data_IF_981892315594
#
_entry.id   IF_981892315594
#
_cell.length_a   1.000
_cell.length_b   1.000
_cell.length_c   1.000
_cell.angle_alpha   90.00
_cell.angle_beta   90.00
_cell.angle_gamma   90.00
#
_symmetry.space_group_name_H-M   'P 1'
#
loop_
_entity.id
_entity.type
_entity.pdbx_description
1 polymer ?
#
# COMPACT_ATOMS: atom_id res chain seq x y z
N UNK A 1 -24.71 -4.17 -14.64
CA UNK A 1 -23.19 -3.68 -14.26
C UNK A 1 -23.25 -2.14 -14.11
N UNK A 2 -22.56 -1.48 -12.61
CA UNK A 2 -22.37 -0.83 -11.33
C UNK A 2 -22.27 0.58 -12.81
N UNK A 3 -22.18 1.37 -12.33
CA UNK A 3 -21.52 2.93 -13.00
C UNK A 3 -20.18 2.79 -12.82
N UNK A 4 -19.34 2.25 -12.26
CA UNK A 4 -17.76 1.99 -12.24
C UNK A 4 -17.32 0.97 -13.18
N UNK A 5 -18.02 -0.22 -13.07
CA UNK A 5 -17.58 -1.42 -14.36
C UNK A 5 -17.83 -0.95 -15.53
N UNK A 6 -18.53 0.02 -15.93
CA UNK A 6 -18.40 1.02 -17.50
C UNK A 6 -17.33 1.49 -17.70
N UNK A 7 -16.86 2.18 -16.85
CA UNK A 7 -15.40 2.54 -17.35
C UNK A 7 -14.83 1.94 -17.69
N UNK A 8 -14.50 0.19 -17.77
CA UNK A 8 -13.89 -0.53 -17.66
C UNK A 8 -14.30 -1.85 -18.53
N UNK A 9 -15.60 -1.28 -19.60
CA UNK A 9 -16.16 -2.76 -19.59
C UNK A 9 -15.51 -2.89 -21.55
N UNK A 10 -15.98 -3.84 -21.56
CA UNK A 10 -14.39 -4.49 -22.74
C UNK A 10 -13.45 -4.58 -22.55
N UNK A 11 -12.75 -4.01 -21.45
CA UNK A 11 -11.04 -4.11 -21.09
C UNK A 11 -10.93 -4.36 -19.78
N UNK A 12 -11.78 -5.31 -18.99
CA UNK A 12 -11.43 -6.27 -17.92
C UNK A 12 -12.57 -7.33 -18.28
N UNK A 13 -11.53 -8.57 -17.73
CA UNK A 13 -11.84 -9.92 -17.76
C UNK A 13 -11.65 -10.67 -16.16
N UNK A 14 -12.41 -10.39 -15.60
CA UNK A 14 -12.09 -11.02 -13.89
C UNK A 14 -11.86 -12.62 -13.82
N UNK A 15 -10.83 -12.45 -13.19
CA UNK A 15 -10.64 -14.27 -12.76
C UNK A 15 -10.61 -14.81 -11.25
N UNK A 16 -10.31 -13.81 -10.32
CA UNK A 16 -10.05 -13.97 -8.81
C UNK A 16 -11.25 -12.93 -8.21
N UNK A 17 -11.72 -12.99 -7.16
CA UNK A 17 -11.69 -12.41 -6.44
C UNK A 17 -10.43 -12.14 -5.05
N UNK A 18 -9.89 -11.40 -5.01
CA UNK A 18 -8.79 -11.45 -3.99
C UNK A 18 -8.96 -11.17 -2.62
N UNK A 19 -9.76 -10.17 -2.20
CA UNK A 19 -10.44 -9.73 -1.24
C UNK A 19 -11.41 -8.82 -1.51
N UNK A 20 -12.48 -8.51 -0.63
CA UNK A 20 -13.73 -8.11 -0.45
C UNK A 20 -13.75 -7.47 0.87
N UNK A 21 -13.91 -6.48 1.21
CA UNK A 21 -13.74 -6.14 2.72
C UNK A 21 -14.69 -4.45 2.56
N UNK A 22 -15.25 -3.68 3.63
CA UNK A 22 -15.71 -2.63 3.97
C UNK A 22 -15.37 -1.43 3.03
N UNK A 23 -14.20 -1.67 2.56
CA UNK A 23 -13.33 -0.50 2.10
C UNK A 23 -13.24 -0.44 0.49
N UNK A 24 -13.62 -2.05 0.00
CA UNK A 24 -12.76 -2.51 -1.41
C UNK A 24 -13.39 -3.46 -1.87
N UNK A 25 -13.34 -4.15 -2.91
CA UNK A 25 -13.20 -4.90 -3.78
C UNK A 25 -11.90 -5.33 -4.54
N UNK A 26 -11.36 -6.65 -4.24
CA UNK A 26 -9.96 -6.21 -5.59
C UNK A 26 -10.35 -7.52 -6.01
N UNK A 27 -9.46 -7.51 -7.26
CA UNK A 27 -9.84 -8.71 -8.62
C UNK A 27 -8.80 -9.11 -8.68
N UNK A 28 -7.92 -10.14 -8.92
CA UNK A 28 -7.03 -10.68 -10.34
C UNK A 28 -7.88 -10.67 -11.65
N UNK A 29 -7.39 -10.23 -13.11
CA UNK A 29 -7.93 -10.89 -14.04
C UNK A 29 -7.01 -10.37 -15.17
N UNK A 30 -7.23 -10.03 -16.26
CA UNK A 30 -6.73 -9.58 -17.07
C UNK A 30 -7.08 -8.23 -17.56
N UNK A 31 -6.62 -7.18 -18.09
CA UNK A 31 -6.58 -5.61 -18.62
C UNK A 31 -6.36 -5.66 -19.74
N UNK A 32 -6.72 -5.29 -20.90
CA UNK A 32 -6.80 -4.74 -22.29
C UNK A 32 -6.23 -3.76 -22.22
N UNK A 33 -4.87 -3.57 -22.69
CA UNK A 33 -3.89 -2.25 -23.15
C UNK A 33 -4.37 -2.50 -24.56
N UNK A 34 -3.58 -1.45 -25.23
CA UNK A 34 -3.10 -0.98 -26.81
C UNK A 34 -1.98 -1.76 -26.93
N UNK A 35 -1.53 -2.42 -26.22
CA UNK A 35 -0.46 -3.14 -26.45
C UNK A 35 -0.25 -4.62 -26.20
N UNK A 36 -2.07 -4.87 -25.91
CA UNK A 36 -2.06 -6.53 -25.83
C UNK A 36 -2.78 -6.44 -24.47
N UNK A 37 -3.34 -7.74 -24.20
CA UNK A 37 -4.05 -8.23 -22.37
C UNK A 37 -2.79 -8.15 -21.54
N UNK A 38 -2.84 -8.10 -20.36
CA UNK A 38 -1.83 -8.30 -19.45
C UNK A 38 -2.70 -8.62 -18.11
N UNK A 39 -1.89 -9.42 -17.54
CA UNK A 39 -2.32 -9.61 -16.08
C UNK A 39 -2.65 -8.54 -14.95
N UNK A 40 -3.59 -8.42 -14.66
CA UNK A 40 -4.01 -6.94 -13.61
C UNK A 40 -4.49 -7.40 -12.24
N UNK A 41 -4.51 -6.57 -11.58
CA UNK A 41 -5.48 -6.50 -9.95
C UNK A 41 -6.01 -4.96 -9.97
N UNK A 42 -7.42 -5.47 -9.89
CA UNK A 42 -8.61 -4.59 -10.20
C UNK A 42 -9.21 -3.77 -8.57
N UNK A 43 -9.01 -2.68 -8.41
CA UNK A 43 -9.62 -2.17 -7.08
C UNK A 43 -10.90 -1.30 -7.61
N UNK A 44 -12.13 -1.65 -7.12
CA UNK A 44 -12.92 -1.33 -7.03
C UNK A 44 -13.94 -0.72 -5.85
N UNK A 45 -14.64 0.38 -5.31
CA UNK A 45 -15.10 0.99 -4.45
C UNK A 45 -16.44 1.63 -4.45
N UNK A 46 -17.02 0.70 -5.39
CA UNK A 46 -18.66 0.78 -5.69
C UNK A 46 -19.70 -0.01 -5.42
N UNK A 47 -19.22 -1.42 -4.80
CA UNK A 47 -19.91 -2.10 -3.93
C UNK A 47 -19.81 -1.93 -1.97
N UNK A 48 -18.97 -1.04 -1.72
CA UNK A 48 -18.73 -0.92 -0.35
C UNK A 48 -20.29 0.13 0.33
N UNK A 49 -20.07 -0.33 1.56
CA UNK A 49 -21.40 0.29 2.20
C UNK A 49 -21.71 1.81 1.84
N UNK A 50 -22.81 1.98 1.80
CA UNK A 50 -22.68 3.88 2.28
C UNK A 50 -21.92 4.81 3.07
N UNK A 51 -22.25 4.37 4.27
CA UNK A 51 -21.16 5.06 5.79
C UNK A 51 -19.35 4.73 4.96
N UNK A 52 -19.50 3.63 4.47
CA UNK A 52 -17.59 3.68 4.52
C UNK A 52 -17.05 4.47 3.46
N UNK A 53 -18.21 5.11 2.49
CA UNK A 53 -17.79 5.42 0.84
C UNK A 53 -16.87 6.69 1.51
N UNK A 54 -17.34 7.33 1.88
CA UNK A 54 -16.10 8.55 1.59
C UNK A 54 -14.74 8.59 2.70
N UNK A 55 -14.65 7.21 3.24
CA UNK A 55 -13.31 6.96 4.31
C UNK A 55 -12.14 6.05 2.33
N UNK A 56 -13.70 5.06 2.07
CA UNK A 56 -12.78 4.38 0.76
C UNK A 56 -12.63 5.14 0.09
N UNK A 57 -13.22 6.01 -0.67
CA UNK A 57 -13.01 7.19 -1.67
C UNK A 57 -11.85 8.21 -1.60
N UNK A 58 -11.53 8.19 0.13
CA UNK A 58 -10.34 9.11 0.48
C UNK A 58 -9.28 8.21 0.18
N UNK A 59 -9.24 7.27 0.50
CA UNK A 59 -7.76 6.36 0.09
C UNK A 59 -7.77 5.88 -1.36
N UNK A 60 -8.94 5.33 -1.99
CA UNK A 60 -8.34 5.74 -3.25
C UNK A 60 -7.81 6.39 -4.10
N UNK A 61 -8.08 7.60 -3.59
CA UNK A 61 -7.75 9.12 -4.32
C UNK A 61 -6.15 9.06 -3.97
N UNK A 62 -5.59 9.00 -2.68
CA UNK A 62 -4.03 8.35 -2.42
C UNK A 62 -3.55 7.54 -3.22
N UNK A 63 -4.09 6.58 -3.01
CA UNK A 63 -3.82 5.03 -3.79
C UNK A 63 -3.65 5.54 -5.41
N UNK A 64 -4.52 6.30 -6.00
CA UNK A 64 -4.39 6.84 -6.78
C UNK A 64 -3.31 8.05 -7.39
N UNK A 65 -3.15 8.90 -6.71
CA UNK A 65 -2.32 9.78 -6.46
C UNK A 65 -0.61 9.25 -6.12
N UNK A 66 -0.39 8.40 -5.58
CA UNK A 66 0.54 7.88 -5.01
C UNK A 66 1.42 6.64 -5.91
N UNK A 67 0.39 5.85 -6.69
CA UNK A 67 0.72 4.90 -7.72
C UNK A 67 0.56 5.71 -9.10
N UNK A 68 0.20 6.64 -9.91
CA UNK A 68 0.81 7.32 -10.43
C UNK A 68 1.57 7.79 -11.14
N UNK A 69 3.04 7.92 -10.11
CA UNK A 69 4.22 8.09 -9.70
C UNK A 69 4.87 7.14 -9.00
N UNK A 70 4.52 6.32 -8.36
CA UNK A 70 5.04 5.07 -7.70
C UNK A 70 5.12 4.05 -9.10
N UNK A 71 4.16 3.91 -10.02
CA UNK A 71 4.30 3.21 -10.62
C UNK A 71 5.42 3.32 -12.02
N UNK A 72 5.43 4.29 -11.97
CA UNK A 72 6.81 4.52 -13.16
C UNK A 72 8.26 4.84 -12.95
N UNK A 73 8.13 3.98 -11.40
CA UNK A 73 9.67 4.10 -10.67
C UNK A 73 10.29 2.88 -10.97
N UNK A 74 9.29 1.84 -11.17
CA UNK A 74 9.76 0.47 -11.15
C UNK A 74 10.10 -0.20 -9.86
N UNK A 75 9.36 0.71 -8.87
CA UNK A 75 9.14 -0.47 -7.37
C UNK A 75 7.91 -0.46 -6.81
N UNK A 76 6.84 -0.12 -7.61
CA UNK A 76 5.43 -0.87 -7.30
C UNK A 76 4.74 -1.03 -8.55
N UNK A 77 3.49 -1.67 -8.51
CA UNK A 77 2.75 -1.82 -9.55
C UNK A 77 2.21 -0.85 -10.65
N UNK A 78 2.87 -1.11 -11.61
CA UNK A 78 2.57 -0.30 -13.19
C UNK A 78 0.86 0.47 -12.87
N UNK A 79 0.33 2.05 -12.41
CA UNK A 79 -1.09 2.09 -13.14
C UNK A 79 -1.75 2.06 -14.50
N UNK A 80 -2.52 0.78 -14.68
CA UNK A 80 -2.92 0.70 -16.04
C UNK A 80 -3.64 1.15 -16.09
N UNK A 81 -4.72 1.85 -15.17
CA UNK A 81 -5.80 2.46 -15.47
C UNK A 81 -6.26 2.79 -13.99
N UNK A 82 -6.87 4.21 -14.33
CA UNK A 82 -7.71 4.95 -12.72
C UNK A 82 -8.90 6.31 -13.80
N UNK A 83 -9.96 4.97 -13.04
CA UNK A 83 -11.38 5.64 -13.06
C UNK A 83 -11.60 6.93 -12.06
N UNK A 84 -12.95 6.78 -12.04
CA UNK A 84 -13.54 7.06 -10.54
C UNK A 84 -13.98 6.25 -9.30
N UNK A 85 -13.94 5.08 -9.51
CA UNK A 85 -14.14 3.93 -8.40
C UNK A 85 -13.68 2.78 -8.58
N UNK A 86 -12.73 3.14 -9.95
CA UNK A 86 -12.06 1.86 -10.58
C UNK A 86 -10.24 2.10 -10.57
N UNK A 87 -9.36 1.37 -9.91
CA UNK A 87 -8.08 1.61 -10.34
C UNK A 87 -7.30 0.34 -11.09
N UNK A 88 -6.71 0.16 -11.69
CA UNK A 88 -6.60 -1.17 -12.55
C UNK A 88 -4.63 -0.90 -12.71
N UNK A 89 -4.22 -1.67 -11.66
CA UNK A 89 -2.66 -1.74 -11.77
C UNK A 89 -2.06 -2.99 -11.93
N UNK A 90 -1.02 -3.39 -12.68
CA UNK A 90 -0.50 -4.45 -13.17
C UNK A 90 0.28 -5.19 -12.28
N UNK A 91 0.06 -6.71 -12.92
CA UNK A 91 0.42 -7.44 -11.64
C UNK A 91 1.75 -7.34 -11.03
N UNK A 92 2.36 -7.90 -10.63
CA UNK A 92 4.16 -8.08 -10.08
C UNK A 92 3.83 -9.68 -9.77
N UNK A 93 4.71 -10.33 -10.57
CA UNK A 93 4.90 -11.79 -10.11
C UNK A 93 5.95 -11.90 -9.29
N UNK A 94 5.27 -11.74 -7.83
CA UNK A 94 6.12 -11.82 -6.69
C UNK A 94 5.57 -12.32 -5.20
N UNK A 95 5.70 -12.78 -4.29
CA UNK A 95 5.49 -13.70 -3.23
C UNK A 95 5.88 -12.50 -2.13
N UNK A 96 4.50 -12.28 -1.26
CA UNK A 96 4.70 -11.41 -0.23
C UNK A 96 5.71 -12.13 1.26
N UNK A 97 6.59 -11.05 1.65
CA UNK A 97 7.62 -11.12 2.48
C UNK A 97 7.43 -12.13 3.15
N UNK A 98 6.24 -12.20 3.92
CA UNK A 98 5.82 -13.16 5.23
C UNK A 98 5.63 -15.31 4.88
N UNK A 99 5.76 -14.71 3.67
CA UNK A 99 5.49 -16.18 2.83
C UNK A 99 7.04 -16.56 2.04
N UNK A 100 7.33 -15.61 1.96
CA UNK A 100 9.32 -15.80 1.01
C UNK A 100 10.25 -15.92 2.00
N UNK A 101 10.19 -15.18 3.13
CA UNK A 101 11.01 -15.14 4.20
C UNK A 101 12.42 -15.38 3.43
N UNK A 102 12.86 -14.23 3.10
CA UNK A 102 14.13 -14.37 2.54
C UNK A 102 15.41 -14.25 3.54
N UNK A 103 15.14 -15.36 4.31
CA UNK A 103 16.85 -15.01 5.89
C UNK A 103 17.82 -15.22 4.55
N UNK A 104 18.89 -14.63 5.35
CA UNK A 104 20.08 -14.35 4.54
C UNK A 104 20.25 -13.65 3.11
N UNK A 105 19.10 -12.98 2.37
CA UNK A 105 19.29 -12.33 1.31
C UNK A 105 19.67 -10.72 1.51
N UNK A 106 20.59 -10.50 1.01
CA UNK A 106 21.05 -9.30 1.06
C UNK A 106 20.88 -8.75 -0.10
N UNK A 107 21.12 -9.06 -1.28
CA UNK A 107 20.58 -8.71 -2.18
C UNK A 107 18.66 -7.94 -2.37
N UNK A 108 18.12 -8.81 -1.75
CA UNK A 108 16.52 -8.39 -1.42
C UNK A 108 16.81 -6.85 -0.73
N UNK A 109 17.19 -7.16 0.38
CA UNK A 109 17.39 -6.18 1.34
C UNK A 109 17.84 -4.86 1.11
N UNK A 110 18.88 -5.00 0.22
CA UNK A 110 19.59 -3.79 -0.75
C UNK A 110 18.37 -3.04 -1.55
N UNK A 111 17.60 -4.20 -2.35
CA UNK A 111 16.96 -3.30 -3.50
C UNK A 111 15.67 -2.92 -2.67
N UNK A 112 15.34 -3.31 -1.61
CA UNK A 112 13.99 -2.82 -1.05
C UNK A 112 14.71 -1.43 -0.33
N UNK A 113 16.17 -1.24 0.21
CA UNK A 113 16.35 0.04 0.76
C UNK A 113 16.30 1.12 -0.28
N UNK A 114 17.15 0.60 -1.64
CA UNK A 114 16.61 1.19 -2.88
C UNK A 114 15.30 1.79 -3.34
N UNK A 115 14.54 0.95 -3.06
CA UNK A 115 12.88 1.16 -3.42
C UNK A 115 12.53 2.41 -2.66
N UNK A 116 12.36 2.24 -1.28
CA UNK A 116 12.23 2.90 -0.26
C UNK A 116 12.78 4.21 -0.84
N UNK A 117 14.33 4.29 -0.76
CA UNK A 117 15.07 5.77 -1.64
C UNK A 117 14.04 6.81 -2.52
N UNK A 118 13.68 5.32 -3.75
CA UNK A 118 13.22 5.77 -4.86
C UNK A 118 11.64 6.71 -4.66
N UNK A 119 11.53 5.87 -3.85
CA UNK A 119 9.46 6.51 -2.75
C UNK A 119 10.14 7.81 -2.27
N UNK A 120 10.39 7.68 -1.70
CA UNK A 120 10.80 9.19 -0.67
C UNK A 120 11.65 10.64 -1.78
N UNK A 121 12.29 9.92 -2.55
CA UNK A 121 12.79 10.68 -3.41
C UNK A 121 11.46 11.52 -4.52
N UNK A 122 10.83 10.43 -4.95
CA UNK A 122 9.48 11.12 -5.57
C UNK A 122 8.90 12.23 -4.56
N UNK A 123 8.90 12.14 -3.24
CA UNK A 123 8.15 13.14 -2.60
C UNK A 123 7.29 12.17 -1.61
N UNK A 124 7.17 10.60 -1.92
CA UNK A 124 5.91 9.90 -1.02
C UNK A 124 6.34 9.05 0.16
N UNK A 125 5.78 9.12 1.26
CA UNK A 125 5.66 8.08 2.18
C UNK A 125 4.62 6.70 2.03
N UNK A 126 4.82 5.94 2.06
CA UNK A 126 3.89 4.82 2.02
C UNK A 126 3.12 4.39 3.54
N UNK A 127 3.63 5.13 4.66
CA UNK A 127 3.62 4.66 6.06
C UNK A 127 2.92 3.16 6.22
N UNK A 128 3.21 2.53 5.98
CA UNK A 128 2.62 0.61 6.10
C UNK A 128 3.50 0.04 5.53
N UNK A 129 4.97 0.36 5.64
CA UNK A 129 6.09 -0.59 5.30
C UNK A 129 5.86 -1.64 6.86
N UNK A 130 5.14 -1.34 7.99
CA UNK A 130 5.19 -1.87 9.01
C UNK A 130 5.16 -3.69 8.75
N UNK A 131 3.50 -3.98 7.56
CA UNK A 131 3.40 -4.52 7.16
C UNK A 131 3.99 -5.79 6.28
N UNK A 132 4.61 -6.68 6.61
CA UNK A 132 4.97 -7.52 5.59
C UNK A 132 4.38 -7.63 4.26
N UNK A 133 3.35 -7.84 3.93
CA UNK A 133 2.53 -8.76 2.98
C UNK A 133 2.34 -7.42 2.08
N UNK A 134 2.80 -6.11 2.81
CA UNK A 134 3.10 -4.70 1.50
C UNK A 134 4.95 -4.85 0.98
N UNK A 135 5.19 -5.60 1.12
CA UNK A 135 6.50 -6.16 0.36
C UNK A 135 6.70 -7.30 -0.51
N UNK A 136 6.59 -6.87 -1.61
CA UNK A 136 6.51 -8.48 -2.57
C UNK A 136 8.22 -8.98 -2.68
N UNK A 137 8.59 -10.12 -2.94
CA UNK A 137 9.87 -11.01 -3.54
C UNK A 137 9.28 -11.11 -4.58
N UNK A 138 9.34 -9.82 -5.85
CA UNK A 138 9.52 -10.57 -7.20
C UNK A 138 10.59 -11.77 -7.52
N UNK A 139 9.76 -12.31 -8.41
CA UNK A 139 10.45 -13.30 -9.25
C UNK A 139 11.82 -12.96 -9.73
N UNK A 140 12.11 -12.08 -9.95
CA UNK A 140 13.90 -11.22 -9.90
C UNK A 140 14.88 -11.12 -8.89
N UNK A 141 14.27 -11.55 -7.69
CA UNK A 141 14.65 -11.38 -6.52
C UNK A 141 14.57 -10.18 -5.67
N UNK A 142 14.01 -8.67 -6.34
CA UNK A 142 14.14 -7.71 -6.41
C UNK A 142 12.65 -7.55 -5.29
N UNK A 143 12.90 -6.42 -4.38
CA UNK A 143 11.86 -5.98 -3.51
C UNK A 143 10.78 -4.71 -3.91
N UNK A 144 9.67 -5.06 -4.34
CA UNK A 144 8.68 -4.45 -4.73
C UNK A 144 7.52 -3.86 -3.46
N UNK A 145 6.73 -2.45 -4.04
CA UNK A 145 5.82 -1.75 -2.63
C UNK A 145 4.57 -2.68 -3.33
N UNK A 146 3.75 -2.57 -2.49
CA UNK A 146 2.28 -3.09 -2.48
C UNK A 146 1.62 -2.08 -1.45
N UNK A 147 0.54 -1.92 -2.10
CA UNK A 147 -1.03 -1.03 -0.97
C UNK A 147 -0.49 0.24 -0.62
N UNK A 148 -0.79 1.11 -1.69
CA UNK A 148 -0.49 2.71 -1.47
C UNK A 148 -1.46 3.36 -1.05
N UNK A 149 -3.03 2.81 -0.33
CA UNK A 149 -3.79 3.87 0.56
C UNK A 149 -3.53 4.36 1.52
N UNK A 150 -2.51 4.08 2.10
CA UNK A 150 -1.96 4.97 3.45
C UNK A 150 -1.00 5.72 2.97
N UNK A 151 -1.10 5.95 1.56
CA UNK A 151 0.39 6.58 1.53
C UNK A 151 0.35 8.11 1.52
N UNK A 152 1.35 8.95 1.82
CA UNK A 152 1.26 10.53 1.37
C UNK A 152 2.21 10.89 0.46
N UNK A 153 1.16 12.18 0.01
CA UNK A 153 2.06 12.94 -1.25
C UNK A 153 2.65 14.27 -0.92
N UNK A 154 3.74 14.25 -0.90
CA UNK A 154 4.28 15.94 -0.64
C UNK A 154 5.04 16.56 -1.55
N UNK A 155 4.66 17.75 -2.13
CA UNK A 155 5.23 18.59 -2.80
C UNK A 155 6.34 19.19 -2.02
N UNK A 156 6.85 19.09 -0.85
CA UNK A 156 7.76 19.50 -0.10
C UNK A 156 8.25 18.50 1.02
N UNK A 157 9.55 18.58 0.95
CA UNK A 157 10.03 17.51 2.52
C UNK A 157 10.15 18.07 3.49
N UNK A 158 9.29 18.75 4.34
CA UNK A 158 9.19 19.55 5.53
C UNK A 158 9.50 18.52 6.59
N UNK A 159 9.39 19.02 8.07
CA UNK A 159 9.26 18.33 9.20
C UNK A 159 8.59 16.90 9.22
N UNK A 160 6.95 17.15 8.65
CA UNK A 160 6.66 16.26 8.42
C UNK A 160 6.73 14.85 7.42
N UNK A 161 7.36 15.59 6.69
CA UNK A 161 7.43 14.26 5.21
C UNK A 161 9.14 13.32 5.99
N UNK A 162 10.30 14.02 6.67
CA UNK A 162 10.97 13.80 7.38
C UNK A 162 10.63 12.50 8.55
N UNK A 163 9.71 12.83 8.95
CA UNK A 163 9.68 12.31 10.13
C UNK A 163 8.54 10.74 9.85
N UNK A 164 7.97 11.01 8.22
CA UNK A 164 7.43 9.62 8.14
C UNK A 164 8.19 8.64 6.91
N UNK A 165 8.75 9.24 6.54
CA UNK A 165 10.13 8.71 5.71
C UNK A 165 11.20 7.97 6.58
N UNK A 166 11.06 8.51 8.03
CA UNK A 166 11.85 7.93 8.91
C UNK A 166 11.29 6.08 9.35
N UNK A 167 10.30 6.57 9.95
CA UNK A 167 9.43 5.39 9.78
C UNK A 167 9.60 4.78 8.76
N UNK A 168 9.18 5.13 8.07
CA UNK A 168 9.21 3.57 6.65
C UNK A 168 10.75 3.11 6.64
N UNK A 169 11.69 3.99 6.90
CA UNK A 169 12.92 3.25 6.69
C UNK A 169 13.03 2.43 8.09
N UNK A 170 12.97 2.64 9.37
CA UNK A 170 12.91 1.84 10.32
C UNK A 170 12.39 0.56 10.35
N UNK A 171 10.66 0.51 9.30
CA UNK A 171 10.08 -0.55 9.41
C UNK A 171 10.89 -1.41 8.63
N UNK A 172 11.23 -0.95 7.49
CA UNK A 172 12.37 -1.75 6.56
C UNK A 172 13.34 -2.22 7.40
N UNK A 173 13.87 -2.12 8.58
CA UNK A 173 15.03 -2.33 9.34
C UNK A 173 14.75 -3.49 10.07
N UNK A 174 13.45 -2.93 10.88
CA UNK A 174 12.91 -4.03 11.66
C UNK A 174 12.93 -5.59 10.78
N UNK A 175 12.33 -5.57 9.43
CA UNK A 175 12.15 -6.57 8.64
C UNK A 175 13.34 -7.35 8.37
N UNK A 176 14.62 -6.19 7.69
CA UNK A 176 15.83 -6.62 7.75
C UNK A 176 16.38 -7.28 9.10
N UNK A 177 16.39 -7.08 10.16
CA UNK A 177 16.96 -7.51 11.10
C UNK A 177 15.97 -9.20 11.61
N UNK A 178 14.80 -9.28 10.85
CA UNK A 178 14.14 -10.11 11.65
C UNK A 178 14.75 -11.86 10.58
N UNK A 179 15.25 -11.03 9.31
CA UNK A 179 15.85 -11.88 8.27
C UNK A 179 16.97 -12.16 8.07
N UNK A 180 17.96 -11.17 8.68
CA UNK A 180 18.93 -10.95 8.46
C UNK A 180 20.06 -10.26 9.85
N UNK A 181 19.88 -10.63 11.08
CA UNK A 181 20.03 -10.00 12.29
C UNK A 181 21.61 -9.55 12.32
N UNK A 182 22.36 -10.17 11.86
CA UNK A 182 23.80 -10.55 11.51
C UNK A 182 24.26 -9.78 10.38
N UNK A 183 23.70 -9.28 9.41
CA UNK A 183 24.01 -8.57 8.46
C UNK A 183 23.79 -6.78 8.66
N UNK A 184 22.83 -6.71 10.06
CA UNK A 184 22.90 -5.18 10.48
C UNK A 184 23.75 -4.51 10.72
N UNK A 185 24.36 -3.16 10.00
CA UNK A 185 25.37 -1.91 10.16
C UNK A 185 25.04 -1.20 11.35
N UNK A 186 25.94 -1.25 11.95
CA UNK A 186 26.11 0.28 13.48
C UNK A 186 25.04 0.55 12.71
N UNK A 187 24.26 1.98 11.50
CA UNK A 187 24.12 2.63 11.69
C UNK A 187 22.31 1.93 11.92
N UNK A 188 21.56 1.12 11.37
CA UNK A 188 20.93 0.84 10.88
C UNK A 188 20.16 0.11 12.50
N UNK A 189 21.66 -0.40 13.18
CA UNK A 189 21.23 -0.66 14.80
C UNK A 189 20.76 0.37 15.39
N UNK A 190 21.41 1.66 15.54
CA UNK A 190 21.44 2.75 16.27
C UNK A 190 19.98 3.10 15.90
N UNK A 191 19.30 3.15 14.19
CA UNK A 191 17.86 3.31 13.98
C UNK A 191 17.12 2.53 14.63
N UNK A 192 17.24 1.55 14.59
CA UNK A 192 16.21 0.28 15.10
C UNK A 192 16.38 0.64 16.97
N UNK A 193 17.26 0.61 17.70
CA UNK A 193 17.25 1.11 19.12
C UNK A 193 16.56 2.74 19.56
N UNK A 194 16.60 3.88 18.56
CA UNK A 194 16.38 4.95 18.64
C UNK A 194 14.54 4.80 18.59
N UNK A 195 14.28 4.22 19.94
CA UNK A 195 12.69 4.59 20.04
C UNK A 195 12.14 6.04 20.11
N UNK A 196 11.41 6.20 19.04
CA UNK A 196 11.09 7.67 18.10
C UNK A 196 10.38 8.44 19.30
N UNK A 197 10.77 9.35 20.42
CA UNK A 197 10.02 10.00 21.09
C UNK A 197 9.54 10.89 20.47
N UNK A 198 10.15 11.55 19.29
CA UNK A 198 9.38 12.51 18.76
C UNK A 198 8.80 12.17 17.76
N UNK A 199 8.49 11.05 17.34
CA UNK A 199 7.55 10.28 16.91
C UNK A 199 5.98 10.29 17.95
N UNK A 200 6.57 9.88 18.91
CA UNK A 200 5.29 9.40 19.91
C UNK A 200 4.44 10.44 19.94
N UNK A 201 5.22 11.81 20.28
CA UNK A 201 4.35 13.33 20.45
C UNK A 201 3.98 13.60 19.13
N UNK A 202 4.54 13.62 17.53
CA UNK A 202 4.02 13.92 16.53
C UNK A 202 3.09 12.61 15.84
N UNK A 203 3.33 11.43 16.68
CA UNK A 203 1.86 10.37 16.25
C UNK A 203 0.97 10.70 16.98
N UNK A 204 1.19 11.13 18.49
CA UNK A 204 -0.15 11.15 19.22
C UNK A 204 -1.07 12.44 18.42
N UNK A 205 -0.46 13.48 18.17
CA UNK A 205 -1.27 14.55 17.63
C UNK A 205 -1.60 14.25 16.21
N UNK A 206 -1.23 13.63 15.07
CA UNK A 206 -1.47 13.46 13.94
C UNK A 206 -2.57 12.09 14.07
N UNK A 207 -1.87 11.23 14.88
CA UNK A 207 -2.55 9.54 14.80
C UNK A 207 -3.93 9.73 15.54
N UNK A 208 -4.03 10.84 16.36
CA UNK A 208 -5.38 10.78 16.92
C UNK A 208 -6.33 12.25 15.78
N UNK A 209 -5.86 12.78 15.20
CA UNK A 209 -6.88 12.93 14.00
C UNK A 209 -7.23 12.68 13.35
N UNK A 210 -5.92 11.66 12.62
CA UNK A 210 -6.51 10.53 11.57
C UNK A 210 -7.11 9.16 12.12
N UNK A 211 -6.87 8.49 13.55
CA UNK A 211 -7.65 8.18 14.50
C UNK A 211 -8.98 8.62 14.04
N UNK A 212 -9.25 10.15 14.79
CA UNK A 212 -10.74 10.70 15.07
C UNK A 212 -11.29 10.44 13.49
N UNK A 213 -10.70 10.64 12.48
CA UNK A 213 -11.40 10.77 11.53
C UNK A 213 -11.66 9.73 10.76
N UNK A 214 -11.00 8.38 11.31
CA UNK A 214 -11.40 7.20 10.92
C UNK A 214 -12.23 6.33 11.85
N UNK A 215 -11.89 6.38 13.06
CA UNK A 215 -12.90 6.02 14.05
C UNK A 215 -14.17 6.62 14.55
N UNK A 216 -13.97 7.64 14.62
CA UNK A 216 -15.39 8.80 14.51
C UNK A 216 -16.33 8.59 13.66
N UNK A 217 -15.69 7.71 12.20
CA UNK A 217 -17.07 7.24 11.60
C UNK A 217 -17.15 6.12 12.21
N UNK A 218 -16.27 5.31 12.84
CA UNK A 218 -16.43 3.64 12.82
C UNK A 218 -17.18 3.35 13.85
N UNK A 219 -17.78 4.23 14.96
CA UNK A 219 -18.55 4.19 16.22
C UNK A 219 -20.15 4.27 15.75
N UNK A 220 -20.24 4.85 14.32
CA UNK A 220 -21.52 4.97 14.08
C UNK A 220 -21.63 2.89 13.40
N UNK A 221 -20.75 2.55 12.86
CA UNK A 221 -21.60 1.16 12.51
C UNK A 221 -21.33 -0.07 13.26
N UNK A 222 -21.01 -0.02 14.31
CA UNK A 222 -21.02 -0.98 16.14
C UNK A 222 -23.01 -0.65 16.51
N UNK A 223 -23.52 0.28 15.89
CA UNK A 223 -25.18 0.55 16.47
C UNK A 223 -25.64 0.38 15.57
N UNK A 224 -25.40 -0.32 14.13
CA UNK A 224 -26.94 -0.85 13.08
C UNK A 224 -26.46 -1.84 12.31
N UNK A 225 -25.06 -2.90 12.64
CA UNK A 225 -24.75 -4.12 12.45
C UNK A 225 -25.38 -5.43 12.98
N UNK A 226 -27.07 -5.27 12.81
CA UNK A 226 -28.19 -6.59 13.44
C UNK A 226 -27.79 -6.91 11.73
N UNK A 227 -27.31 -8.25 11.28
CA UNK A 227 -27.35 -8.58 10.17
C UNK A 227 -26.67 -9.76 9.74
N UNK A 228 -27.64 -10.28 9.72
CA UNK A 228 -27.08 -12.18 8.96
C UNK A 228 -26.21 -12.39 8.77
N UNK A 229 -24.58 -13.75 10.00
CA UNK A 229 -24.14 -14.31 9.00
C UNK A 229 -24.54 -15.26 7.95
N UNK A 230 -24.07 -15.25 7.06
CA UNK A 230 -24.01 -16.71 6.04
C UNK A 230 -23.20 -17.72 6.37
N UNK A 231 -23.05 -18.72 6.38
CA UNK A 231 -22.61 -19.52 6.44
C UNK A 231 -21.68 -20.30 5.55
#
# INVERSE_FOLDING_TARGET
>A
MTLALREIEGRWTSRLVLKRDSFSTVERGRFSTPAGEVEAVLRRIDEVPWWSFPIAHHLFLRERRALAIAGQLGIAPPLLFAGRRVLVRGWIEGVALQIAKPHGDRAYFHSARIAVRKLHRAGICHNDLSKQQNWLRGSDGRAYLTDFQLASCFQRRGRLFRILAYEDLRHLIKHKHRYMRDALTATEWRVRHRKSGLTRSWMATVKHVYNWVVHGVFRLADLEGGGARLL
#
